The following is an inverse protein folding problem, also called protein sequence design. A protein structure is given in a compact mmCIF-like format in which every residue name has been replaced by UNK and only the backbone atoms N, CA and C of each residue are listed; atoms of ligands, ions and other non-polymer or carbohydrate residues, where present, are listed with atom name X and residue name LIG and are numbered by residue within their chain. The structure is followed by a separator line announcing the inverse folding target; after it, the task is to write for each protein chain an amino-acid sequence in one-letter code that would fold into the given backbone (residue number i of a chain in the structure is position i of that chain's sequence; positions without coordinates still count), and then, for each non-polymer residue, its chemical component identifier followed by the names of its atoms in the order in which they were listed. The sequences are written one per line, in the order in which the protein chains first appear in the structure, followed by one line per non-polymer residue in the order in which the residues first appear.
data_IF_958079798460
#
_entry.id   IF_958079798460
#
_cell.length_a   1.000
_cell.length_b   1.000
_cell.length_c   1.000
_cell.angle_alpha   90.00
_cell.angle_beta   90.00
_cell.angle_gamma   90.00
#
_symmetry.space_group_name_H-M   'P 1'
#
loop_
_entity.id
_entity.type
_entity.pdbx_description
1 polymer ?
#
# COMPACT_ATOMS: atom_id res chain seq x y z
N UNK A 1 32.74 29.85 -26.17
CA UNK A 1 31.86 29.11 -25.42
C UNK A 1 32.85 27.92 -24.31
N UNK A 2 33.85 27.83 -23.53
CA UNK A 2 34.39 26.87 -23.62
C UNK A 2 34.38 25.76 -23.02
N UNK A 3 34.45 24.46 -23.86
CA UNK A 3 33.69 22.88 -23.53
C UNK A 3 34.15 22.34 -21.93
N UNK A 4 34.64 22.89 -20.89
CA UNK A 4 34.59 22.88 -19.75
C UNK A 4 33.44 23.48 -19.54
N UNK A 5 32.74 24.76 -19.50
CA UNK A 5 31.25 25.22 -19.17
C UNK A 5 30.12 24.43 -19.87
N UNK A 6 30.44 23.58 -21.09
CA UNK A 6 29.59 22.99 -21.75
C UNK A 6 29.21 21.45 -21.23
N UNK A 7 30.46 20.94 -20.33
CA UNK A 7 30.34 19.85 -19.49
C UNK A 7 29.62 19.70 -18.41
N UNK A 8 30.09 21.29 -17.20
CA UNK A 8 29.39 21.48 -16.25
C UNK A 8 28.15 21.97 -16.62
N UNK A 9 27.80 22.56 -17.39
CA UNK A 9 25.91 22.85 -17.93
C UNK A 9 25.59 21.68 -17.98
N UNK A 10 25.98 20.64 -18.57
CA UNK A 10 25.34 19.63 -18.75
C UNK A 10 25.23 18.63 -17.58
N UNK A 11 26.50 18.73 -17.06
CA UNK A 11 26.49 17.68 -15.65
C UNK A 11 24.72 18.13 -14.45
N UNK A 12 25.41 19.65 -14.67
CA UNK A 12 24.34 20.05 -13.46
C UNK A 12 22.50 20.41 -14.61
N UNK A 13 22.62 20.24 -15.58
CA UNK A 13 21.15 19.63 -16.36
C UNK A 13 21.10 18.61 -15.69
N UNK A 14 21.66 17.50 -15.68
CA UNK A 14 21.38 15.99 -15.83
C UNK A 14 21.08 15.84 -14.27
N UNK A 15 21.50 16.53 -13.26
CA UNK A 15 21.51 16.70 -11.74
C UNK A 15 19.97 17.16 -11.51
N UNK A 16 19.89 18.27 -11.95
CA UNK A 16 18.36 18.92 -11.68
C UNK A 16 17.23 18.22 -12.03
N UNK A 17 17.50 17.36 -13.70
CA UNK A 17 16.43 16.62 -14.02
C UNK A 17 16.01 15.38 -13.29
N UNK A 18 16.94 14.56 -12.64
CA UNK A 18 17.50 13.53 -11.78
C UNK A 18 16.19 13.96 -10.56
N UNK A 19 16.49 15.18 -9.83
CA UNK A 19 16.05 15.32 -8.87
C UNK A 19 14.21 16.06 -8.98
N UNK A 20 13.99 16.96 -10.00
CA UNK A 20 12.88 17.23 -10.26
C UNK A 20 11.78 16.19 -11.16
N UNK A 21 12.34 14.83 -11.46
CA UNK A 21 11.62 14.25 -12.54
C UNK A 21 10.61 13.14 -11.33
N UNK A 22 11.34 12.62 -10.00
CA UNK A 22 10.79 11.86 -8.93
C UNK A 22 9.66 12.98 -8.25
N UNK A 23 10.17 14.07 -8.14
CA UNK A 23 9.54 15.36 -7.19
C UNK A 23 8.56 15.71 -7.88
N UNK A 24 8.25 15.83 -9.31
CA UNK A 24 7.50 15.95 -10.43
C UNK A 24 6.41 15.15 -10.44
N UNK A 25 6.74 13.96 -10.47
CA UNK A 25 5.77 12.37 -10.08
C UNK A 25 4.91 11.81 -8.89
N UNK A 26 5.94 12.69 -7.63
CA UNK A 26 5.34 12.61 -6.62
C UNK A 26 4.27 13.53 -6.06
N UNK A 27 4.52 14.63 -6.40
CA UNK A 27 3.47 15.97 -6.04
C UNK A 27 2.39 15.97 -6.58
N UNK A 28 2.91 16.52 -7.61
CA UNK A 28 1.68 17.15 -9.12
C UNK A 28 1.02 15.92 -9.28
N UNK A 29 2.09 15.16 -9.80
CA UNK A 29 1.69 13.42 -10.72
C UNK A 29 0.82 12.50 -9.66
N UNK A 30 1.04 13.01 -7.98
CA UNK A 30 -0.06 12.34 -7.35
C UNK A 30 0.71 10.71 -6.35
N UNK A 31 1.91 9.95 -6.91
CA UNK A 31 2.89 8.70 -7.15
C UNK A 31 1.77 7.89 -7.82
N UNK A 32 1.17 8.44 -8.79
CA UNK A 32 -0.02 7.60 -9.83
C UNK A 32 1.17 6.61 -9.89
N UNK A 33 0.28 5.43 -10.13
CA UNK A 33 0.95 3.97 -10.92
C UNK A 33 -0.06 3.49 -11.66
N UNK A 34 -0.05 2.81 -12.46
CA UNK A 34 -0.40 1.68 -13.25
C UNK A 34 -0.26 0.35 -12.77
N UNK A 35 -0.45 -0.28 -11.98
CA UNK A 35 -0.28 -1.32 -11.45
C UNK A 35 -1.16 -2.69 -12.84
N UNK A 36 -2.33 -2.82 -13.52
CA UNK A 36 -2.88 -2.94 -14.37
C UNK A 36 -3.99 -2.02 -15.12
N UNK A 37 -3.71 -1.73 -16.05
CA UNK A 37 -4.39 -0.70 -17.13
C UNK A 37 -5.78 -1.28 -17.38
N UNK A 38 -7.04 -0.09 -16.86
CA UNK A 38 -7.78 -0.76 -16.99
C UNK A 38 -8.69 -1.27 -15.91
N UNK A 39 -8.03 -2.05 -14.92
CA UNK A 39 -8.34 -2.41 -13.80
C UNK A 39 -8.12 -2.19 -12.62
N UNK A 40 -6.70 -2.16 -12.20
CA UNK A 40 -6.30 -1.37 -10.94
C UNK A 40 -4.93 -0.34 -10.90
N UNK A 41 -4.99 0.43 -10.00
CA UNK A 41 -4.55 1.68 -9.91
C UNK A 41 -3.95 2.17 -8.64
N UNK A 42 -2.72 2.49 -8.35
CA UNK A 42 -2.50 3.64 -7.17
C UNK A 42 -2.14 4.74 -7.40
N UNK A 43 -1.90 5.47 -6.13
CA UNK A 43 -1.91 6.75 -6.10
C UNK A 43 -1.23 7.27 -4.50
N UNK A 44 -0.74 8.22 -4.13
CA UNK A 44 -0.88 8.88 -3.06
C UNK A 44 -2.16 9.42 -2.52
N UNK A 45 -2.35 10.33 -1.62
CA UNK A 45 -3.25 11.10 -1.10
C UNK A 45 -3.77 12.12 -1.97
N UNK A 46 -4.90 12.26 -2.73
CA UNK A 46 -5.43 13.10 -3.28
C UNK A 46 -6.33 14.03 -2.84
N UNK A 47 -6.75 15.37 -3.22
CA UNK A 47 -7.74 16.57 -3.31
C UNK A 47 -8.85 15.66 -3.58
N UNK A 48 -10.52 16.11 -3.38
CA UNK A 48 -11.06 15.64 -4.00
C UNK A 48 -11.41 16.06 -5.47
N UNK A 49 -11.06 17.04 -5.73
CA UNK A 49 -10.90 17.67 -7.27
C UNK A 49 -9.78 16.88 -8.03
N UNK A 50 -9.23 16.22 -7.67
CA UNK A 50 -8.08 15.60 -8.17
C UNK A 50 -8.58 14.13 -8.18
N UNK A 51 -9.32 13.28 -7.08
CA UNK A 51 -9.79 12.10 -7.60
C UNK A 51 -10.97 12.44 -8.37
N UNK A 52 -12.06 13.07 -8.30
CA UNK A 52 -13.07 13.24 -9.27
C UNK A 52 -12.48 13.35 -10.91
N UNK A 53 -11.52 14.20 -11.61
CA UNK A 53 -10.96 14.10 -12.35
C UNK A 53 -9.70 12.65 -12.84
N UNK A 54 -9.02 12.17 -11.67
CA UNK A 54 -8.80 10.52 -12.06
C UNK A 54 -9.74 9.81 -12.63
N UNK A 55 -10.86 9.89 -11.52
CA UNK A 55 -11.70 8.91 -11.75
C UNK A 55 -12.63 8.89 -13.17
N UNK A 56 -12.86 10.28 -14.14
CA UNK A 56 -12.92 10.20 -15.23
C UNK A 56 -12.55 10.35 -15.80
N UNK A 57 -10.73 10.27 -15.52
CA UNK A 57 -10.08 9.52 -16.99
C UNK A 57 -9.86 8.60 -16.84
N UNK A 58 -9.32 7.77 -15.59
CA UNK A 58 -9.11 6.05 -15.52
C UNK A 58 -10.66 5.61 -15.72
N UNK A 59 -12.03 5.85 -15.69
CA UNK A 59 -12.86 5.34 -15.58
C UNK A 59 -13.25 4.71 -14.08
N UNK A 60 -12.71 5.06 -12.94
CA UNK A 60 -12.78 4.50 -11.59
C UNK A 60 -13.58 4.06 -10.85
N UNK A 61 -14.09 3.56 -10.78
CA UNK A 61 -15.46 3.15 -10.35
C UNK A 61 -15.70 2.71 -8.58
N UNK A 62 -14.06 2.24 -8.14
CA UNK A 62 -13.71 1.91 -6.31
C UNK A 62 -12.81 2.70 -5.97
N UNK A 63 -12.95 3.46 -5.10
CA UNK A 63 -11.75 4.29 -4.32
C UNK A 63 -11.45 2.77 -3.25
N UNK A 64 -10.41 2.75 -2.70
CA UNK A 64 -9.72 1.84 -1.93
C UNK A 64 -8.91 2.54 -1.23
N UNK A 65 -9.62 3.03 0.41
CA UNK A 65 -8.48 4.23 0.99
C UNK A 65 -7.95 3.28 2.10
N UNK A 66 -6.43 2.93 2.14
CA UNK A 66 -5.87 1.92 2.99
C UNK A 66 -5.43 2.65 4.01
N UNK A 67 -6.03 4.41 4.71
CA UNK A 67 -5.90 5.07 5.44
C UNK A 67 -6.65 4.76 6.32
N UNK A 68 -7.75 3.62 6.42
CA UNK A 68 -8.91 3.71 7.05
C UNK A 68 -9.93 4.66 7.47
N UNK A 69 -11.17 4.86 7.83
CA UNK A 69 -12.54 5.89 8.03
C UNK A 69 -11.41 6.73 8.84
N UNK A 70 -11.99 8.16 8.71
CA UNK A 70 -11.49 8.89 9.92
C UNK A 70 -12.37 10.48 9.40
N UNK A 71 -13.43 10.29 10.18
CA UNK A 71 -15.09 11.24 10.04
C UNK A 71 -14.67 12.07 10.88
N UNK A 72 -14.26 13.51 10.06
CA UNK A 72 -13.78 14.85 10.62
C UNK A 72 -12.64 15.22 10.40
N UNK A 73 -12.26 14.62 9.60
CA UNK A 73 -10.74 14.50 9.20
C UNK A 73 -11.00 15.85 7.73
N UNK A 74 -10.87 16.70 7.38
CA UNK A 74 -11.04 17.34 6.00
C UNK A 74 -10.69 16.40 4.89
N UNK A 75 -9.33 16.00 4.98
CA UNK A 75 -9.02 15.12 4.12
C UNK A 75 -9.84 13.90 3.21
N UNK A 76 -10.61 12.88 5.06
CA UNK A 76 -11.34 11.69 4.46
C UNK A 76 -12.51 12.32 3.91
N UNK A 77 -13.25 13.61 4.62
CA UNK A 77 -14.85 14.01 4.76
C UNK A 77 -14.57 14.44 2.53
N UNK A 78 -13.51 15.42 3.08
CA UNK A 78 -13.61 15.39 1.48
C UNK A 78 -13.36 14.93 -0.04
N UNK A 79 -12.68 13.40 -0.03
CA UNK A 79 -12.37 12.27 -0.31
C UNK A 79 -14.01 11.18 -0.01
N UNK A 80 -14.66 11.16 0.66
CA UNK A 80 -15.66 10.78 0.83
C UNK A 80 -17.10 11.64 -0.01
N UNK A 81 -16.57 12.80 0.34
CA UNK A 81 -18.08 13.19 -0.83
C UNK A 81 -17.47 13.29 -2.14
N UNK A 82 -16.09 13.39 -2.60
CA UNK A 82 -15.94 13.28 -4.01
C UNK A 82 -16.22 12.09 -4.50
N UNK A 83 -16.20 10.91 -3.78
CA UNK A 83 -16.74 9.37 -4.31
C UNK A 83 -17.81 9.84 -4.59
N UNK A 84 -18.96 10.04 -3.36
CA UNK A 84 -20.41 10.37 -3.08
C UNK A 84 -21.11 10.83 -4.75
N UNK A 85 -20.39 12.18 -4.80
CA UNK A 85 -20.52 13.01 -6.45
C UNK A 85 -20.18 12.50 -7.23
N UNK A 86 -18.93 11.58 -7.51
CA UNK A 86 -18.87 10.90 -8.47
C UNK A 86 -18.97 9.56 -9.25
N UNK A 87 -19.93 9.16 -8.15
CA UNK A 87 -20.85 8.11 -8.46
C UNK A 87 -19.60 6.71 -8.18
N UNK A 88 -18.68 7.00 -7.44
CA UNK A 88 -17.75 6.22 -7.12
C UNK A 88 -17.91 5.04 -5.41
N UNK A 89 -17.73 3.88 -5.40
CA UNK A 89 -17.68 3.54 -4.36
C UNK A 89 -16.33 3.69 -3.57
N UNK A 90 -16.61 3.98 -2.61
CA UNK A 90 -15.64 4.04 -1.32
C UNK A 90 -15.10 2.95 -0.29
N UNK A 91 -14.33 2.22 -0.15
CA UNK A 91 -13.74 1.01 0.62
C UNK A 91 -12.67 1.39 1.46
N UNK A 92 -12.72 1.44 3.33
CA UNK A 92 -11.87 1.71 3.44
C UNK A 92 -11.44 0.60 4.19
N UNK A 93 -10.19 0.40 4.66
CA UNK A 93 -9.33 -0.16 5.33
C UNK A 93 -8.61 -0.43 6.38
N UNK A 94 -8.20 0.92 6.65
CA UNK A 94 -7.04 1.18 8.17
C UNK A 94 -5.86 0.34 8.41
N UNK A 95 -5.22 0.33 7.37
CA UNK A 95 -3.97 -1.04 7.33
C UNK A 95 -2.92 0.30 8.16
N UNK A 96 -1.79 -0.30 8.57
CA UNK A 96 -0.49 0.60 9.53
C UNK A 96 0.17 -0.23 8.25
N UNK A 97 1.52 1.24 8.31
CA UNK A 97 2.92 1.00 7.25
C UNK A 97 3.55 0.11 8.37
N UNK A 98 3.11 0.17 9.78
CA UNK A 98 4.23 -0.61 10.79
C UNK A 98 3.89 -1.89 11.26
N UNK A 99 2.69 -2.68 11.10
CA UNK A 99 2.62 -3.89 11.06
C UNK A 99 1.29 -4.62 9.67
N UNK A 100 1.49 -5.98 9.89
CA UNK A 100 0.46 -6.79 8.59
C UNK A 100 -0.71 -6.37 8.77
N UNK A 101 -1.43 -6.14 7.71
CA UNK A 101 -3.00 -6.00 7.88
C UNK A 101 -3.29 -7.47 8.45
N UNK A 102 -4.76 -7.06 9.50
CA UNK A 102 -4.70 -7.99 10.77
C UNK A 102 -5.64 -9.04 9.49
N UNK A 103 -6.07 -10.83 9.94
CA UNK A 103 -6.47 -11.42 8.66
C UNK A 103 -7.99 -11.22 8.12
N UNK A 104 -9.09 -10.80 9.12
CA UNK A 104 -10.04 -9.97 8.30
C UNK A 104 -9.84 -9.06 7.45
N UNK A 105 -9.39 -8.16 7.66
CA UNK A 105 -9.34 -6.56 7.01
C UNK A 105 -8.68 -7.44 5.26
N UNK A 106 -7.30 -8.72 5.71
CA UNK A 106 -7.39 -8.99 4.67
C UNK A 106 -7.89 -9.58 3.74
N UNK A 107 -8.86 -10.53 4.57
CA UNK A 107 -9.91 -11.29 3.41
C UNK A 107 -10.85 -10.53 3.15
N UNK A 108 -11.28 -9.41 3.72
CA UNK A 108 -12.67 -8.01 3.32
C UNK A 108 -12.00 -8.05 1.93
N UNK A 109 -11.05 -7.11 1.96
CA UNK A 109 -10.06 -6.35 0.63
C UNK A 109 -9.51 -7.64 -0.29
N UNK A 110 -9.26 -8.72 -0.37
CA UNK A 110 -9.51 -9.72 -1.37
C UNK A 110 -11.08 -9.60 -1.96
N UNK A 111 -12.42 -10.16 -0.80
CA UNK A 111 -13.99 -10.14 -1.07
C UNK A 111 -13.66 -9.13 -1.98
N UNK A 112 -13.49 -7.47 -1.50
CA UNK A 112 -13.75 -6.54 -2.28
C UNK A 112 -12.94 -6.37 -3.45
N UNK A 113 -11.78 -7.14 -4.15
CA UNK A 113 -11.05 -6.91 -5.23
C UNK A 113 -12.01 -7.95 -6.19
N UNK A 114 -12.67 -9.37 -5.59
CA UNK A 114 -13.33 -9.88 -6.48
C UNK A 114 -14.65 -9.64 -6.88
N UNK A 115 -15.46 -8.68 -5.85
CA UNK A 115 -17.28 -8.58 -6.19
C UNK A 115 -17.33 -7.06 -6.25
N UNK A 116 -16.14 -6.11 -6.39
CA UNK A 116 -16.28 -4.82 -5.99
C UNK A 116 -16.00 -4.44 -7.77
N UNK A 117 -16.30 -3.12 -7.87
CA UNK A 117 -16.89 -2.57 -9.63
C UNK A 117 -15.07 -1.82 -9.59
N UNK A 118 -14.68 -2.61 -11.32
CA UNK A 118 -13.40 -2.36 -11.79
C UNK A 118 -13.71 -1.12 -12.41
N UNK A 119 -12.68 -0.07 -12.85
CA UNK A 119 -11.21 -0.18 -12.25
C UNK A 119 -11.09 0.47 -10.99
N UNK A 120 -10.00 0.03 -10.04
CA UNK A 120 -9.85 0.20 -8.38
C UNK A 120 -9.00 1.38 -8.68
N UNK A 121 -8.41 1.96 -7.64
CA UNK A 121 -7.72 2.92 -7.07
C UNK A 121 -7.77 2.47 -5.72
N UNK A 122 -6.46 2.27 -5.51
CA UNK A 122 -5.81 2.19 -4.19
C UNK A 122 -5.28 3.18 -3.88
N UNK A 123 -5.34 4.42 -2.58
CA UNK A 123 -4.38 4.93 -1.87
C UNK A 123 -4.07 4.90 -0.12
N UNK A 124 -2.85 5.62 0.05
CA UNK A 124 -2.75 5.82 1.53
C UNK A 124 -1.81 7.15 1.30
N UNK A 125 -1.55 7.22 2.27
CA UNK A 125 -1.20 8.84 3.01
C UNK A 125 0.08 9.19 1.49
N UNK A 126 1.55 8.06 1.66
CA UNK A 126 2.17 9.00 0.42
C UNK A 126 2.05 7.97 -0.75
N UNK A 127 1.39 6.73 -0.91
CA UNK A 127 1.06 5.81 -1.89
C UNK A 127 2.10 4.77 -1.86
N UNK A 128 2.82 4.91 -1.06
CA UNK A 128 3.84 3.89 -0.98
C UNK A 128 3.51 2.17 -0.79
N UNK A 129 3.83 2.22 0.87
CA UNK A 129 3.86 1.10 1.67
C UNK A 129 2.48 0.25 1.42
N UNK A 130 1.28 0.74 2.36
CA UNK A 130 -0.13 0.51 2.21
C UNK A 130 -0.22 0.42 0.40
N UNK A 131 -0.54 1.24 0.01
CA UNK A 131 -0.73 1.34 -1.41
C UNK A 131 0.17 -0.10 -1.86
N UNK A 132 1.07 0.39 -2.04
CA UNK A 132 2.20 -0.87 -2.29
C UNK A 132 1.90 -2.42 -2.09
N UNK A 133 1.36 -2.99 -0.74
CA UNK A 133 0.75 -4.24 -0.58
C UNK A 133 -0.63 -4.73 -1.17
N UNK A 134 -1.45 -3.53 -1.09
CA UNK A 134 -2.86 -3.45 -2.03
C UNK A 134 -2.93 -3.73 -3.23
N UNK A 135 -1.91 -3.05 -4.13
CA UNK A 135 -1.38 -3.01 -5.55
C UNK A 135 -0.92 -4.99 -5.48
N UNK A 136 0.52 -5.56 -4.57
CA UNK A 136 1.14 -6.21 -4.22
C UNK A 136 -0.21 -7.51 -4.10
N UNK A 137 -1.07 -7.74 -3.49
CA UNK A 137 -2.22 -8.80 -3.35
C UNK A 137 -2.70 -8.82 -4.38
N UNK A 138 -3.31 -7.89 -5.17
CA UNK A 138 -4.22 -7.53 -6.37
C UNK A 138 -3.30 -8.62 -7.51
N UNK A 139 -2.04 -8.45 -7.57
CA UNK A 139 -0.82 -9.14 -8.60
C UNK A 139 -1.20 -10.64 -8.35
N UNK A 140 -0.73 -10.71 -6.64
CA UNK A 140 -0.96 -12.24 -6.25
C UNK A 140 -2.00 -13.36 -6.57
N UNK A 141 -3.52 -12.59 -6.42
CA UNK A 141 -4.63 -12.82 -6.72
C UNK A 141 -4.74 -13.31 -8.18
N UNK A 142 -4.10 -12.60 -8.82
CA UNK A 142 -3.79 -12.97 -10.13
C UNK A 142 -2.82 -14.13 -10.56
N UNK A 143 -2.07 -14.49 -9.92
CA UNK A 143 -1.39 -15.74 -9.83
C UNK A 143 0.55 -15.12 -10.26
N UNK A 144 0.60 -13.78 -10.15
CA UNK A 144 1.72 -13.17 -10.39
C UNK A 144 2.88 -13.49 -8.75
N UNK A 145 4.03 -13.86 -9.43
CA UNK A 145 5.21 -14.46 -8.22
C UNK A 145 5.03 -13.58 -7.44
N UNK A 146 6.10 -13.95 -6.16
CA UNK A 146 6.42 -12.53 -5.35
C UNK A 146 7.24 -11.60 -5.31
N UNK A 147 8.22 -12.08 -6.22
CA UNK A 147 9.37 -11.01 -7.60
C UNK A 147 8.69 -9.82 -7.56
N UNK A 148 7.79 -10.16 -8.42
CA UNK A 148 6.68 -9.42 -9.32
C UNK A 148 5.91 -8.24 -8.72
N UNK A 149 5.42 -9.28 -7.55
CA UNK A 149 4.44 -8.20 -6.58
C UNK A 149 5.17 -7.34 -5.88
N UNK A 150 6.87 -7.45 -4.74
CA UNK A 150 7.33 -6.59 -4.52
C UNK A 150 7.50 -4.87 -5.27
N UNK A 151 7.72 -5.39 -6.86
CA UNK A 151 7.71 -4.26 -7.65
C UNK A 151 6.88 -3.33 -7.41
N UNK A 152 6.04 -3.20 -6.53
CA UNK A 152 4.82 -2.48 -6.47
C UNK A 152 4.71 -1.42 -5.30
N UNK A 153 6.25 -1.92 -4.53
CA UNK A 153 6.95 -0.98 -3.61
C UNK A 153 8.13 0.39 -4.08
N UNK A 154 8.12 0.00 -5.41
CA UNK A 154 9.38 1.09 -6.08
C UNK A 154 10.54 0.77 -5.67
N UNK A 155 11.54 1.45 -6.90
CA UNK A 155 13.01 0.79 -6.56
C UNK A 155 13.63 1.78 -5.08
N UNK A 156 12.99 2.57 -4.59
CA UNK A 156 13.36 3.52 -3.52
C UNK A 156 13.13 3.12 -1.63
N UNK A 157 12.36 2.83 -1.98
CA UNK A 157 11.29 2.34 -0.53
C UNK A 157 11.38 0.40 -0.30
N UNK A 158 11.85 0.27 0.13
CA UNK A 158 11.72 -0.94 0.82
C UNK A 158 10.47 -1.18 1.48
N UNK A 159 10.18 -2.42 1.75
CA UNK A 159 8.23 -2.75 1.84
C UNK A 159 7.40 -2.70 3.15
N UNK A 160 8.69 -1.90 3.94
CA UNK A 160 7.75 -1.44 5.28
C UNK A 160 7.37 -2.56 5.74
N UNK A 161 7.29 -2.40 7.74
CA UNK A 161 6.59 -3.89 8.01
C UNK A 161 5.50 -4.89 7.27
N UNK A 162 4.81 -3.75 6.62
CA UNK A 162 3.58 -4.42 6.39
C UNK A 162 3.92 -4.94 5.27
N UNK A 163 5.03 -4.90 4.28
CA UNK A 163 5.61 -5.85 3.47
C UNK A 163 6.28 -7.60 3.68
N UNK A 164 5.94 -7.42 4.94
CA UNK A 164 6.63 -9.15 5.53
C UNK A 164 5.32 -9.85 5.60
N UNK A 165 4.29 -9.45 5.05
CA UNK A 165 3.20 -10.04 4.39
C UNK A 165 3.64 -10.86 3.51
N UNK A 166 4.06 -10.45 2.20
CA UNK A 166 4.55 -10.97 0.76
C UNK A 166 6.13 -12.42 1.83
N UNK A 167 6.89 -11.91 2.60
CA UNK A 167 7.78 -12.80 3.08
C UNK A 167 6.84 -13.79 3.32
N UNK A 168 6.00 -13.87 4.41
CA UNK A 168 5.20 -14.76 4.88
C UNK A 168 4.76 -15.70 4.21
N UNK A 169 4.21 -15.25 3.45
CA UNK A 169 3.37 -16.07 1.88
C UNK A 169 4.37 -16.90 1.27
N UNK A 170 5.32 -16.20 0.69
CA UNK A 170 6.63 -17.03 0.35
C UNK A 170 6.95 -18.47 1.00
N UNK A 171 7.43 -17.94 1.83
CA UNK A 171 8.21 -18.96 3.56
C UNK A 171 6.50 -19.98 3.88
N UNK A 172 5.59 -19.39 4.11
CA UNK A 172 4.34 -20.40 4.01
C UNK A 172 3.81 -21.09 3.23
N UNK A 173 3.60 -20.38 1.84
CA UNK A 173 2.60 -20.70 0.74
C UNK A 173 2.33 -21.95 0.47
N UNK A 174 3.79 -22.58 0.52
CA UNK A 174 4.02 -23.90 -0.21
C UNK A 174 3.27 -24.42 -1.27
N UNK A 175 3.23 -23.23 -2.31
CA UNK A 175 2.69 -23.77 -3.70
C UNK A 175 1.77 -23.92 -3.74
N UNK A 176 0.48 -23.10 -3.03
CA UNK A 176 -1.07 -22.35 -2.63
C UNK A 176 -1.23 -21.41 -3.32
N UNK A 177 -2.15 -21.57 -3.75
CA UNK A 177 -2.69 -20.04 -4.31
C UNK A 177 -2.97 -19.08 -3.33
N UNK A 178 -2.80 -18.00 -3.51
CA UNK A 178 -2.64 -16.77 -2.55
C UNK A 178 -3.84 -16.74 -1.73
N UNK A 179 -5.33 -16.42 -2.10
CA UNK A 179 -6.51 -16.25 -2.07
C UNK A 179 -6.26 -17.60 -0.74
N UNK A 180 -5.98 -18.79 -1.14
CA UNK A 180 -6.28 -20.24 -0.32
C UNK A 180 -4.87 -19.72 0.76
N UNK A 181 -3.92 -19.74 1.11
CA UNK A 181 -3.17 -19.35 2.14
C UNK A 181 -3.57 -18.31 2.61
N UNK A 182 -4.18 -17.03 2.72
CA UNK A 182 -4.97 -15.85 3.08
C UNK A 182 -6.11 -16.47 4.09
N UNK A 183 -6.91 -17.38 3.43
CA UNK A 183 -8.26 -17.76 4.12
C UNK A 183 -7.75 -19.13 4.99
N UNK A 184 -6.65 -20.00 4.47
CA UNK A 184 -6.22 -21.15 5.77
C UNK A 184 -5.13 -20.91 6.35
N UNK A 185 -3.80 -20.77 6.29
CA UNK A 185 -2.94 -20.50 6.83
C UNK A 185 -2.76 -19.14 7.43
N UNK A 186 -2.51 -17.81 7.06
CA UNK A 186 -2.41 -16.49 7.62
C UNK A 186 -2.87 -16.19 8.36
N UNK A 187 -4.01 -16.64 9.04
CA UNK A 187 -4.40 -16.20 10.15
C UNK A 187 -3.31 -17.28 11.40
N UNK A 188 -2.99 -17.90 11.31
CA UNK A 188 -1.66 -18.67 12.51
C UNK A 188 -0.65 -17.80 11.94
N UNK A 189 -0.04 -17.84 11.10
CA UNK A 189 1.16 -16.95 10.48
C UNK A 189 1.15 -15.30 11.28
N UNK A 190 0.24 -15.21 10.86
CA UNK A 190 0.04 -13.41 11.74
C UNK A 190 -0.13 -13.85 13.16
N UNK A 191 -0.55 -14.55 13.81
CA UNK A 191 -0.51 -14.77 15.48
C UNK A 191 0.86 -15.08 15.77
N UNK A 192 1.49 -15.85 15.43
CA UNK A 192 3.05 -16.29 15.55
C UNK A 192 4.09 -15.14 15.57
N UNK A 193 3.50 -14.64 14.30
CA UNK A 193 4.84 -13.19 14.09
C UNK A 193 4.08 -11.99 14.69
N UNK A 194 2.70 -11.54 15.44
CA UNK A 194 2.79 -10.62 16.59
C UNK A 194 3.68 -11.21 17.53
N UNK A 195 2.94 -12.07 18.07
CA UNK A 195 4.13 -12.88 19.01
C UNK A 195 5.41 -13.19 19.09
N UNK A 196 5.90 -13.55 18.17
CA UNK A 196 7.58 -12.76 18.08
C UNK A 196 7.89 -11.87 18.26
N UNK A 197 7.29 -10.48 17.37
CA UNK A 197 7.19 -8.83 17.32
C UNK A 197 7.24 -8.61 19.18
N UNK A 198 5.97 -9.01 19.82
CA UNK A 198 5.83 -8.67 21.08
C UNK A 198 7.08 -8.87 22.15
N UNK A 199 7.19 -10.23 21.87
CA UNK A 199 8.31 -10.74 22.77
C UNK A 199 9.79 -10.31 22.14
N UNK A 200 10.02 -9.91 21.24
CA UNK A 200 11.27 -9.10 20.96
C UNK A 200 11.11 -7.08 21.28
N UNK A 201 9.65 -7.01 21.81
CA UNK A 201 9.51 -5.39 22.09
C UNK A 201 9.16 -5.71 23.55
N UNK A 202 9.67 -6.68 24.66
CA UNK A 202 9.23 -7.25 26.13
C UNK A 202 10.90 -6.18 26.28
N UNK A 203 11.06 -5.33 27.40
CA UNK A 203 12.26 -5.02 28.05
C UNK A 203 13.00 -6.35 28.35
N UNK A 204 14.11 -6.32 27.92
CA UNK A 204 15.53 -7.43 28.84
C UNK A 204 15.68 -7.18 30.02
N UNK A 205 14.86 -7.89 30.73
CA UNK A 205 14.88 -7.91 32.66
C UNK A 205 13.88 -8.21 33.47
N UNK A 206 12.26 -8.06 33.07
CA UNK A 206 10.97 -8.29 33.64
C UNK A 206 11.41 -9.60 34.59
N UNK A 207 11.88 -9.12 35.80
CA UNK A 207 12.08 -10.24 37.04
C UNK A 207 10.25 -10.45 37.04
N UNK A 208 10.26 -12.19 37.42
CA UNK A 208 8.87 -12.63 37.41
C UNK A 208 8.92 -11.73 39.03
N UNK A 209 8.02 -11.08 39.38
CA UNK A 209 7.41 -10.46 40.65
C UNK A 209 7.41 -12.15 41.97
N UNK A 210 8.11 -12.23 42.83
CA UNK A 210 7.97 -13.34 44.06
C UNK A 210 6.02 -13.28 44.29
N UNK A 211 5.75 -14.91 44.27
CA UNK A 211 4.45 -15.54 44.32
C UNK A 211 4.42 -14.65 45.64
N UNK A 212 2.88 -14.45 46.54
CA UNK A 212 2.92 -14.19 47.43
C UNK A 212 3.08 -15.21 48.32
N UNK A 213 3.57 -15.31 49.42
CA UNK A 213 4.01 -16.26 50.29
C UNK A 213 2.72 -16.41 51.50
N UNK A 214 2.21 -18.26 50.97
CA UNK A 214 1.01 -18.45 51.83
C UNK A 214 0.72 -17.91 53.09
#
# INVERSE_FOLDING_TARGET
MNTFLRIVGGIVGVSLAVLAIPLYAYFPGHNWRTVEKGAFYGSRQMSGAAIKRYAKKHNIQTLLNMRGQNPGSSWYDEEARACAEAGIAHESFGWSKNSLPDPESLARYISVLETGRKPFLAHCQGGTHRTGVAAAVYLLLKGADVPTARKQFGPMFNDAPIGELLTLYERGGAGRPFKQWVLEAYPAAYAAHKAAKDAAAAPAGAVPAPAPAG
#
